data_IF_498114446743
#
_entry.id   IF_498114446743
#
_cell.length_a   1.000
_cell.length_b   1.000
_cell.length_c   1.000
_cell.angle_alpha   90.00
_cell.angle_beta   90.00
_cell.angle_gamma   90.00
#
_symmetry.space_group_name_H-M   'P 1'
#
loop_
_entity.id
_entity.type
_entity.pdbx_description
1 polymer ?
#
# COMPACT_ATOMS: atom_id res chain seq x y z
N UNK A 1 -21.22 15.14 -7.98
CA UNK A 1 -21.51 13.41 -8.41
C UNK A 1 -23.62 13.72 -8.86
N UNK A 2 -23.78 13.95 -9.56
CA UNK A 2 -25.40 14.67 -9.93
C UNK A 2 -26.34 12.51 -9.23
N UNK A 3 -25.51 12.05 -10.18
CA UNK A 3 -26.28 10.48 -10.01
C UNK A 3 -26.23 10.23 -8.53
N UNK A 4 -25.32 10.44 -8.03
CA UNK A 4 -25.35 9.83 -6.43
C UNK A 4 -26.32 10.66 -5.97
N UNK A 5 -26.49 11.74 -5.86
CA UNK A 5 -27.43 12.31 -5.22
C UNK A 5 -28.74 11.95 -5.19
N UNK A 6 -29.01 11.98 -6.85
CA UNK A 6 -30.17 11.38 -7.49
C UNK A 6 -30.79 10.22 -6.40
N UNK A 7 -29.49 9.27 -6.61
CA UNK A 7 -29.67 7.72 -6.00
C UNK A 7 -29.98 7.37 -4.44
N UNK A 8 -29.31 8.66 -4.01
CA UNK A 8 -29.85 9.17 -2.46
C UNK A 8 -31.17 10.19 -1.91
N UNK A 9 -31.38 9.81 -3.12
CA UNK A 9 -32.73 11.08 -2.86
C UNK A 9 -32.75 12.13 -2.25
N UNK A 10 -31.40 12.89 -2.69
CA UNK A 10 -31.40 14.25 -1.66
C UNK A 10 -30.84 15.29 -2.89
N UNK A 11 -30.95 16.42 -2.77
CA UNK A 11 -30.13 17.62 -3.43
C UNK A 11 -28.44 17.57 -3.43
N UNK A 12 -27.99 17.81 -4.66
CA UNK A 12 -26.45 17.96 -4.37
C UNK A 12 -26.04 18.63 -3.80
N UNK A 13 -26.78 19.79 -3.05
CA UNK A 13 -26.05 20.87 -2.54
C UNK A 13 -26.22 20.71 -0.89
N UNK A 14 -27.09 19.88 -0.80
CA UNK A 14 -27.37 18.67 0.63
C UNK A 14 -25.73 17.93 0.85
N UNK A 15 -25.58 17.13 0.10
CA UNK A 15 -24.82 16.07 -0.26
C UNK A 15 -23.24 16.62 0.05
N UNK A 16 -23.52 17.81 -0.56
CA UNK A 16 -22.01 18.75 -0.36
C UNK A 16 -21.79 19.15 0.67
N UNK A 17 -22.86 20.26 1.27
CA UNK A 17 -23.03 20.46 2.41
C UNK A 17 -21.98 19.51 3.46
N UNK A 18 -22.85 18.19 3.49
CA UNK A 18 -22.61 17.00 4.63
C UNK A 18 -21.25 16.63 4.43
N UNK A 19 -20.95 16.18 3.28
CA UNK A 19 -19.64 15.76 3.29
C UNK A 19 -18.68 17.03 3.89
N UNK A 20 -18.93 18.07 3.33
CA UNK A 20 -18.22 19.16 3.85
C UNK A 20 -17.76 19.53 5.12
N UNK A 21 -19.51 19.56 6.20
CA UNK A 21 -19.25 19.53 7.19
C UNK A 21 -19.19 18.22 8.53
N UNK A 22 -19.16 16.86 7.88
CA UNK A 22 -18.24 16.09 8.69
C UNK A 22 -17.33 15.82 8.49
N UNK A 23 -16.60 16.15 7.05
CA UNK A 23 -15.27 15.41 6.73
C UNK A 23 -14.06 16.25 6.27
N UNK A 24 -14.75 17.71 6.35
CA UNK A 24 -13.74 18.89 5.42
C UNK A 24 -14.05 18.74 4.12
N UNK A 25 -14.23 17.41 3.22
CA UNK A 25 -13.82 17.16 2.29
C UNK A 25 -15.28 17.25 1.26
N UNK A 26 -14.72 17.60 0.11
CA UNK A 26 -15.85 17.32 -1.12
C UNK A 26 -15.99 15.68 -1.30
N UNK A 27 -17.54 15.09 -1.97
CA UNK A 27 -17.67 14.16 -2.25
C UNK A 27 -16.54 13.59 -3.13
N UNK A 28 -16.38 14.40 -4.46
CA UNK A 28 -15.39 13.57 -4.94
C UNK A 28 -14.02 13.27 -4.61
N UNK A 29 -13.43 14.33 -3.81
CA UNK A 29 -12.01 13.80 -2.81
C UNK A 29 -12.21 12.94 -1.95
N UNK A 30 -13.20 12.41 -1.28
CA UNK A 30 -13.74 11.47 -0.50
C UNK A 30 -13.66 10.14 -1.13
N UNK A 31 -14.18 10.29 -2.54
CA UNK A 31 -14.06 8.58 -3.35
C UNK A 31 -12.91 8.83 -3.85
N UNK A 32 -12.48 9.66 -4.08
CA UNK A 32 -10.33 9.45 -4.57
C UNK A 32 -9.93 8.69 -3.44
N UNK A 33 -9.99 9.30 -2.11
CA UNK A 33 -9.19 8.45 -0.85
C UNK A 33 -9.99 7.27 -1.10
N UNK A 34 -11.31 7.11 -0.99
CA UNK A 34 -11.63 6.04 -1.12
C UNK A 34 -10.65 4.76 -1.42
N UNK A 35 -10.65 4.94 -2.84
CA UNK A 35 -10.10 4.11 -3.89
C UNK A 35 -8.69 3.97 -3.93
N UNK A 36 -7.82 5.20 -3.50
CA UNK A 36 -6.52 5.11 -3.32
C UNK A 36 -6.04 4.05 -1.58
N UNK A 37 -6.92 4.09 -1.07
CA UNK A 37 -7.06 3.45 0.30
C UNK A 37 -7.73 1.81 -0.20
N UNK A 38 -8.46 1.56 -1.51
CA UNK A 38 -8.62 -0.01 -2.03
C UNK A 38 -7.59 -0.27 -2.45
N UNK A 39 -6.84 0.52 -3.41
CA UNK A 39 -5.32 0.02 -3.66
C UNK A 39 -4.52 -0.37 -2.79
N UNK A 40 -4.29 0.66 -2.18
CA UNK A 40 -3.46 0.15 -0.59
C UNK A 40 -3.49 -1.55 -0.05
N UNK A 41 -4.99 -1.57 0.11
CA UNK A 41 -5.44 -2.88 0.69
C UNK A 41 -5.31 -4.08 -0.48
N UNK A 42 -5.07 -3.78 -1.62
CA UNK A 42 -5.23 -4.77 -2.77
C UNK A 42 -3.62 -4.84 -3.00
N UNK A 43 -2.75 -3.96 -2.65
CA UNK A 43 -1.28 -4.44 -2.84
C UNK A 43 -0.77 -4.97 -2.11
N UNK A 44 -1.43 -4.81 -0.57
CA UNK A 44 -0.78 -5.37 0.31
C UNK A 44 -1.36 -7.19 0.65
N UNK A 45 -2.68 -6.89 0.01
CA UNK A 45 -2.82 -8.42 0.06
C UNK A 45 -2.32 -9.18 -0.83
N UNK A 46 -1.99 -8.98 -2.48
CA UNK A 46 -1.68 -9.22 -3.22
C UNK A 46 -0.54 -8.39 -4.16
N UNK A 47 0.47 -8.44 -3.26
CA UNK A 47 1.76 -7.58 -3.63
C UNK A 47 2.53 -8.43 -4.65
N UNK A 48 2.12 -9.60 -5.40
CA UNK A 48 2.10 -10.09 -6.52
C UNK A 48 1.31 -10.04 -8.02
N UNK A 49 0.17 -8.88 -7.49
CA UNK A 49 -0.33 -8.61 -8.83
C UNK A 49 0.12 -7.24 -9.69
N UNK A 50 -0.25 -7.33 -10.70
CA UNK A 50 -0.20 -6.51 -12.02
C UNK A 50 -0.57 -5.18 -11.08
N UNK A 51 0.18 -4.02 -11.19
CA UNK A 51 -0.41 -2.56 -10.42
C UNK A 51 -1.29 -2.06 -11.77
N UNK A 52 -0.96 -2.37 -12.90
CA UNK A 52 -2.42 -1.74 -13.94
C UNK A 52 -3.29 -2.39 -13.45
N UNK A 53 -3.73 -3.77 -13.28
CA UNK A 53 -4.84 -4.43 -12.77
C UNK A 53 -5.70 -4.12 -11.64
N UNK A 54 -4.40 -3.95 -10.49
CA UNK A 54 -4.90 -3.16 -9.32
C UNK A 54 -5.95 -2.15 -9.69
N UNK A 55 -5.27 -1.13 -10.26
CA UNK A 55 -5.63 0.71 -10.34
C UNK A 55 -6.70 0.14 -11.08
N UNK A 56 -7.25 -0.54 -12.13
CA UNK A 56 -8.21 -0.62 -12.66
C UNK A 56 -9.47 -1.50 -11.51
N UNK A 57 -9.22 -2.28 -10.94
CA UNK A 57 -10.14 -3.01 -10.26
C UNK A 57 -10.65 -2.17 -8.55
N UNK A 58 -9.66 -0.70 -8.62
CA UNK A 58 -9.99 -0.13 -7.40
C UNK A 58 -10.76 1.28 -8.00
N UNK A 59 -11.04 1.07 -9.70
CA UNK A 59 -12.07 2.65 -10.52
C UNK A 59 -11.08 3.46 -10.67
N UNK A 60 -9.69 3.44 -10.32
CA UNK A 60 -8.61 4.15 -10.96
C UNK A 60 -8.14 4.63 -12.23
N UNK A 61 -8.42 3.18 -13.43
CA UNK A 61 -7.81 2.89 -14.44
C UNK A 61 -8.23 4.33 -15.07
N UNK A 62 -9.01 5.30 -14.90
CA UNK A 62 -8.96 6.56 -16.15
C UNK A 62 -8.08 8.10 -15.69
N UNK A 63 -7.87 7.83 -14.13
CA UNK A 63 -7.13 8.88 -13.46
C UNK A 63 -5.51 9.03 -13.52
N UNK A 64 -5.28 10.26 -14.17
CA UNK A 64 -3.71 10.15 -14.26
C UNK A 64 -3.22 10.80 -13.39
N UNK A 65 -2.31 10.27 -13.25
CA UNK A 65 -0.97 10.60 -12.42
C UNK A 65 -1.30 9.35 -10.79
N UNK A 66 -1.89 8.60 -11.18
CA UNK A 66 -2.31 7.44 -9.75
C UNK A 66 -1.29 7.44 -8.53
N UNK A 67 -0.09 7.34 -9.34
CA UNK A 67 0.80 7.02 -8.86
C UNK A 67 1.88 7.67 -7.39
N UNK A 68 1.20 10.09 -8.40
CA UNK A 68 1.74 10.75 -7.79
C UNK A 68 0.54 10.77 -6.73
N UNK A 69 -0.25 10.27 -7.00
CA UNK A 69 -1.72 10.82 -5.80
C UNK A 69 -1.25 9.39 -4.50
N UNK A 70 -0.61 8.58 -5.26
CA UNK A 70 -0.82 7.35 -4.28
C UNK A 70 0.48 7.82 -3.50
N UNK A 71 1.49 8.26 -3.59
CA UNK A 71 2.65 8.86 -2.92
C UNK A 71 2.59 10.22 -2.30
N UNK A 72 1.29 11.23 -2.63
CA UNK A 72 1.08 12.24 -1.86
C UNK A 72 0.24 11.99 -0.94
N UNK A 73 -0.83 10.97 -0.94
CA UNK A 73 -1.64 10.39 0.37
C UNK A 73 -0.96 9.38 1.12
N UNK A 74 0.21 8.61 0.79
CA UNK A 74 0.51 7.64 1.34
C UNK A 74 2.02 7.82 1.89
N UNK A 75 2.35 8.86 1.29
CA UNK A 75 4.05 9.25 1.64
C UNK A 75 4.92 8.12 1.10
N UNK A 76 4.61 7.21 0.18
CA UNK A 76 5.94 6.26 -0.18
C UNK A 76 5.58 5.90 -1.44
N UNK A 77 6.72 5.83 -2.76
CA UNK A 77 6.30 5.38 -3.98
C UNK A 77 5.79 3.96 -3.95
N UNK A 78 4.79 3.84 -5.17
CA UNK A 78 4.58 2.42 -5.21
C UNK A 78 5.67 1.61 -5.50
N UNK A 79 6.08 1.95 -6.21
CA UNK A 79 7.56 0.89 -6.88
C UNK A 79 8.24 -0.07 -5.50
N UNK A 80 8.77 1.12 -3.79
CA UNK A 80 9.20 1.13 -2.87
C UNK A 80 8.17 0.19 -2.09
N UNK A 81 6.44 0.71 -2.09
CA UNK A 81 5.29 0.21 -1.43
C UNK A 81 5.13 -1.21 -1.49
N UNK A 82 5.30 -1.84 -3.01
CA UNK A 82 5.54 -3.20 -3.55
C UNK A 82 6.43 -3.82 -3.20
N UNK A 83 7.90 -3.36 -3.16
CA UNK A 83 8.85 -4.14 -2.99
C UNK A 83 8.61 -4.62 -1.21
N UNK A 84 8.28 -3.47 -0.35
CA UNK A 84 8.32 -3.50 1.36
C UNK A 84 6.94 -5.16 1.31
N UNK A 85 6.26 -4.66 0.40
CA UNK A 85 4.83 -5.65 0.90
C UNK A 85 5.27 -7.13 0.02
N UNK A 86 6.10 -7.19 -1.06
CA UNK A 86 6.32 -8.60 -1.29
C UNK A 86 7.26 -9.02 -0.68
N UNK A 87 8.33 -8.09 0.20
CA UNK A 87 9.62 -8.62 1.33
C UNK A 87 8.68 -9.33 1.93
N UNK A 88 7.67 -8.62 3.10
CA UNK A 88 6.42 -8.73 3.85
C UNK A 88 5.99 -10.39 3.73
N UNK A 89 5.59 -10.31 2.16
CA UNK A 89 4.59 -11.75 1.96
C UNK A 89 5.47 -12.63 1.93
N UNK A 90 6.79 -12.61 1.56
CA UNK A 90 7.81 -13.51 1.67
C UNK A 90 8.02 -14.17 2.92
N UNK A 91 8.37 -13.09 4.30
CA UNK A 91 8.45 -13.67 5.25
C UNK A 91 7.56 -14.21 5.99
N UNK A 92 6.49 -14.11 5.64
CA UNK A 92 4.79 -14.57 5.99
C UNK A 92 4.57 -16.10 5.80
N UNK A 93 5.42 -16.07 4.49
CA UNK A 93 5.57 -18.02 3.91
C UNK A 93 6.49 -18.63 4.45
N UNK A 94 7.98 -18.07 5.07
CA UNK A 94 8.61 -18.27 5.55
C UNK A 94 8.57 -18.73 6.88
N UNK A 95 7.65 -17.65 7.70
CA UNK A 95 6.95 -18.30 9.02
C UNK A 95 6.22 -19.13 8.99
N UNK A 96 5.43 -19.70 8.26
CA UNK A 96 4.64 -20.25 8.03
C UNK A 96 5.17 -22.15 7.58
N UNK A 97 6.05 -21.99 6.71
CA UNK A 97 7.22 -23.22 6.35
C UNK A 97 7.91 -23.76 7.64
N UNK A 98 8.59 -22.86 8.37
CA UNK A 98 8.64 -23.47 10.01
C UNK A 98 8.34 -23.72 10.96
N UNK A 99 6.66 -23.40 10.39
CA UNK A 99 5.74 -24.59 11.66
C UNK A 99 5.93 -25.97 11.11
N UNK A 100 5.93 -26.34 10.17
CA UNK A 100 5.79 -27.75 9.31
C UNK A 100 7.47 -28.55 9.38
N UNK A 101 8.19 -28.30 9.63
CA UNK A 101 9.53 -28.84 9.47
C UNK A 101 10.55 -28.35 10.74
N UNK A 102 10.85 -29.32 11.45
CA UNK A 102 11.80 -29.04 12.14
C UNK A 102 12.81 -28.63 11.26
N UNK A 103 13.64 -27.74 11.22
CA UNK A 103 14.79 -26.69 10.61
C UNK A 103 14.94 -25.30 11.04
N UNK A 104 16.27 -25.05 11.84
CA UNK A 104 16.93 -24.26 12.21
C UNK A 104 16.59 -22.87 11.10
N UNK A 105 16.61 -21.65 11.50
CA UNK A 105 17.31 -20.61 10.96
C UNK A 105 18.30 -20.53 9.92
N UNK A 106 18.49 -20.96 9.05
CA UNK A 106 20.02 -20.38 8.11
C UNK A 106 19.47 -19.17 7.67
N UNK A 107 20.11 -17.60 8.33
CA UNK A 107 20.18 -16.34 7.67
C UNK A 107 21.04 -16.88 6.49
N UNK A 108 19.91 -16.20 5.42
CA UNK A 108 20.98 -16.48 3.99
C UNK A 108 22.03 -15.27 4.73
N UNK A 109 23.33 -15.21 5.01
CA UNK A 109 24.40 -14.26 5.03
C UNK A 109 24.47 -13.89 3.53
N UNK A 110 23.65 -12.68 3.11
CA UNK A 110 24.57 -12.17 1.54
C UNK A 110 26.44 -12.09 1.73
N UNK A 111 26.74 -12.92 0.98
CA UNK A 111 28.22 -12.71 0.84
C UNK A 111 28.72 -11.51 0.85
N UNK A 112 29.69 -10.96 1.56
CA UNK A 112 30.07 -9.33 1.53
C UNK A 112 30.68 -9.96 -0.31
N UNK A 113 30.89 -8.26 -0.54
CA UNK A 113 31.48 -7.61 -1.85
C UNK A 113 32.97 -7.92 -0.90
N UNK A 114 33.82 -8.00 -1.17
CA UNK A 114 35.08 -8.33 -0.01
C UNK A 114 35.23 -6.64 -0.21
N UNK A 115 36.64 -6.55 0.21
CA UNK A 115 37.59 -6.25 1.80
C UNK A 115 38.06 -4.68 1.66
N UNK A 116 37.81 -4.10 2.77
CA UNK A 116 38.20 -3.06 3.18
C UNK A 116 38.49 -2.54 4.99
N UNK A 117 39.16 -3.09 5.44
CA UNK A 117 39.85 -2.21 7.18
C UNK A 117 38.93 -1.89 8.02
N UNK A 118 38.78 -2.25 9.10
CA UNK A 118 38.73 -2.02 11.02
C UNK A 118 38.09 -2.90 11.06
N UNK A 119 38.85 -3.92 11.77
CA UNK A 119 38.33 -4.44 13.39
C UNK A 119 37.81 -3.14 14.12
N UNK A 120 37.06 -3.16 14.95
CA UNK A 120 37.60 -3.60 17.00
C UNK A 120 35.87 -4.22 16.74
N UNK A 121 35.90 -5.24 17.42
CA UNK A 121 34.88 -5.38 18.48
C UNK A 121 35.65 -5.73 20.09
N UNK A 122 35.08 -4.93 20.61
CA UNK A 122 34.62 -4.48 22.20
C UNK A 122 33.31 -5.28 23.03
N UNK A 123 33.61 -6.53 23.11
CA UNK A 123 32.12 -6.64 24.42
C UNK A 123 32.93 -6.77 25.63
N UNK A 124 33.05 -5.74 27.01
CA UNK A 124 32.65 -6.88 27.82
C UNK A 124 31.58 -5.91 29.01
N UNK A 125 30.85 -7.14 29.21
CA UNK A 125 30.29 -7.39 30.64
C UNK A 125 28.54 -7.10 30.82
#
# INVERSE_FOLDING_TARGET
MPDLANSLGTSLHCLDFSFNHIRGVTPVQALQEHRLNQLFTVLTDYPRQGLGRAIRACGLGETPGVKDLFEQEFGIDIPLFLHISRRAADDRLFRLGKRSGVGTPQCVSQSPISPLRGAICSFHV
#
